data_IF_327279984669
#
_entry.id   IF_327279984669
#
_cell.length_a   1.000
_cell.length_b   1.000
_cell.length_c   1.000
_cell.angle_alpha   90.00
_cell.angle_beta   90.00
_cell.angle_gamma   90.00
#
_symmetry.space_group_name_H-M   'P 1'
#
loop_
_entity.id
_entity.type
_entity.pdbx_description
1 polymer ?
#
# COMPACT_ATOMS: atom_id res chain seq x y z
N UNK A 1 19.88 5.63 -0.82
CA UNK A 1 19.64 7.10 -0.86
C UNK A 1 19.82 8.33 -0.03
N UNK A 2 20.10 9.22 -0.12
CA UNK A 2 20.49 10.49 0.19
C UNK A 2 19.36 10.87 1.06
N UNK A 3 20.02 11.85 2.34
CA UNK A 3 19.14 12.18 3.33
C UNK A 3 18.02 13.08 2.48
N UNK A 4 18.78 13.83 1.13
CA UNK A 4 17.91 14.50 0.69
C UNK A 4 16.10 13.55 -0.26
N UNK A 5 16.52 13.16 -0.54
CA UNK A 5 15.84 11.81 -1.06
C UNK A 5 14.99 11.03 -0.60
N UNK A 6 15.29 10.73 1.00
CA UNK A 6 14.63 11.00 2.28
C UNK A 6 13.31 11.47 2.79
N UNK A 7 13.83 12.70 3.18
CA UNK A 7 13.08 14.32 3.09
C UNK A 7 11.92 13.96 1.98
N UNK A 8 12.19 13.86 0.51
CA UNK A 8 11.34 14.30 -0.19
C UNK A 8 10.45 13.07 -0.26
N UNK A 9 10.54 11.64 0.25
CA UNK A 9 9.85 10.40 0.33
C UNK A 9 8.56 10.99 1.23
N UNK A 10 9.14 11.24 2.22
CA UNK A 10 8.70 11.72 3.43
C UNK A 10 7.50 12.84 3.29
N UNK A 11 7.96 14.01 2.45
CA UNK A 11 7.04 14.73 2.33
C UNK A 11 5.58 14.55 1.68
N UNK A 12 6.00 13.35 0.46
CA UNK A 12 5.31 12.33 -0.60
C UNK A 12 4.55 11.56 0.22
N UNK A 13 4.95 11.25 1.34
CA UNK A 13 3.93 10.37 2.03
C UNK A 13 2.84 11.05 2.54
N UNK A 14 2.92 12.56 3.02
CA UNK A 14 2.46 13.55 3.67
C UNK A 14 1.13 13.58 2.71
N UNK A 15 1.23 13.87 1.62
CA UNK A 15 0.65 14.26 0.90
C UNK A 15 -0.57 12.74 0.13
N UNK A 16 0.22 11.62 0.62
CA UNK A 16 -1.70 10.41 0.15
C UNK A 16 -2.32 10.22 0.75
N UNK A 17 -3.77 10.19 0.09
CA UNK A 17 -4.89 10.07 1.36
C UNK A 17 -4.89 8.50 1.97
N UNK A 18 -3.92 7.37 2.16
CA UNK A 18 -4.14 6.70 2.94
C UNK A 18 -3.11 7.08 4.39
N UNK A 19 -2.25 8.45 4.31
CA UNK A 19 -1.82 8.50 5.28
C UNK A 19 -2.30 10.11 6.05
N UNK A 20 -3.58 10.42 5.69
CA UNK A 20 -4.07 11.73 6.08
C UNK A 20 -4.04 11.63 7.34
N UNK A 21 -3.76 12.83 7.88
CA UNK A 21 -4.16 12.64 9.72
C UNK A 21 -2.94 11.95 10.58
N UNK A 22 -1.61 11.58 9.52
CA UNK A 22 -0.42 10.78 10.40
C UNK A 22 0.09 12.12 10.64
N UNK A 23 0.62 11.84 11.56
CA UNK A 23 2.07 12.92 11.98
C UNK A 23 3.56 12.99 11.51
N UNK A 24 4.53 13.82 11.75
CA UNK A 24 5.59 13.75 11.27
C UNK A 24 6.61 12.55 11.94
N UNK A 25 6.31 12.04 13.56
CA UNK A 25 7.03 11.02 13.96
C UNK A 25 6.03 9.43 13.03
N UNK A 26 5.17 9.11 12.61
CA UNK A 26 4.18 8.47 12.31
C UNK A 26 4.69 8.00 10.75
N UNK A 27 4.67 9.26 9.83
CA UNK A 27 5.60 9.01 8.51
C UNK A 27 7.03 8.29 8.53
N UNK A 28 7.53 9.27 9.09
CA UNK A 28 9.05 8.77 9.58
C UNK A 28 9.33 7.40 10.01
N UNK A 29 8.32 7.15 10.96
CA UNK A 29 8.87 5.42 10.89
C UNK A 29 8.42 4.77 10.30
N UNK A 30 7.45 5.18 9.34
CA UNK A 30 7.13 3.80 8.22
C UNK A 30 8.10 4.29 7.13
N UNK A 31 8.52 5.00 6.87
CA UNK A 31 10.01 5.70 5.93
C UNK A 31 11.19 4.58 6.32
N UNK A 32 11.43 4.46 7.58
CA UNK A 32 12.29 3.98 8.16
C UNK A 32 13.00 2.50 7.32
N UNK A 33 11.61 2.27 7.79
CA UNK A 33 11.54 0.34 6.97
C UNK A 33 10.88 0.34 5.89
N UNK A 34 10.48 1.19 5.25
CA UNK A 34 9.86 1.22 3.80
C UNK A 34 10.80 1.06 2.85
N UNK A 35 10.70 0.09 2.00
CA UNK A 35 11.76 0.03 0.44
C UNK A 35 10.65 0.56 -0.52
N UNK A 36 11.45 1.02 -1.54
CA UNK A 36 11.10 1.64 -2.87
C UNK A 36 11.71 1.17 -3.66
N UNK A 37 10.81 0.74 -4.49
CA UNK A 37 11.04 -0.12 -6.06
C UNK A 37 10.01 0.25 -6.60
N UNK A 38 11.21 0.09 -7.90
CA UNK A 38 10.24 0.69 -9.35
C UNK A 38 10.02 -1.00 -10.14
N UNK A 39 9.05 -0.35 -10.75
CA UNK A 39 8.28 -1.40 -11.81
C UNK A 39 8.56 -0.86 -13.59
N UNK A 40 8.84 -2.04 -13.89
CA UNK A 40 8.58 -1.57 -15.41
C UNK A 40 7.24 -1.83 -15.84
N UNK A 41 6.42 -1.43 -17.53
CA UNK A 41 5.12 -2.59 -17.79
C UNK A 41 5.19 -3.83 -17.88
N UNK A 42 3.77 -4.21 -17.43
CA UNK A 42 3.95 -5.77 -17.27
C UNK A 42 4.19 -6.26 -16.59
N UNK A 43 5.20 -5.80 -15.49
CA UNK A 43 5.88 -6.27 -14.16
C UNK A 43 4.59 -6.54 -12.89
N UNK A 44 5.05 -7.79 -12.03
CA UNK A 44 4.16 -7.71 -11.33
C UNK A 44 4.38 -7.50 -9.91
N UNK A 45 3.65 -6.86 -9.57
CA UNK A 45 3.81 -6.46 -7.94
C UNK A 45 3.15 -7.62 -6.97
N UNK A 46 2.42 -7.94 -7.38
CA UNK A 46 1.68 -8.88 -6.39
C UNK A 46 1.13 -10.22 -7.85
N UNK A 47 1.23 -11.33 -7.08
CA UNK A 47 1.06 -12.45 -7.70
C UNK A 47 -0.32 -13.31 -7.21
N UNK A 48 -1.45 -13.45 -8.15
CA UNK A 48 -2.33 -14.16 -7.53
C UNK A 48 -2.04 -15.77 -6.96
N UNK A 49 -2.91 -15.94 -5.75
CA UNK A 49 -2.55 -17.34 -5.25
C UNK A 49 -1.04 -17.21 -4.44
N UNK A 50 -0.22 -16.61 -4.77
CA UNK A 50 0.97 -16.57 -3.75
C UNK A 50 0.76 -15.90 -2.40
N UNK A 51 1.60 -16.22 -1.59
CA UNK A 51 1.48 -15.62 -0.32
C UNK A 51 2.56 -14.74 0.01
N UNK A 52 2.00 -13.68 0.17
CA UNK A 52 2.59 -12.42 0.64
C UNK A 52 3.13 -11.47 1.63
N UNK A 53 3.60 -10.91 2.47
CA UNK A 53 3.76 -10.01 3.59
C UNK A 53 3.65 -8.61 3.41
N UNK A 54 3.53 -7.95 2.17
CA UNK A 54 3.65 -6.99 2.26
C UNK A 54 2.39 -5.83 1.40
N UNK A 55 2.38 -4.84 2.51
CA UNK A 55 1.74 -3.71 1.95
C UNK A 55 2.29 -2.85 0.88
N UNK A 56 1.55 -2.34 -0.47
CA UNK A 56 2.67 -1.87 -0.86
C UNK A 56 1.42 -0.36 -1.33
N UNK A 57 2.41 0.79 -1.44
CA UNK A 57 1.28 2.17 -1.41
C UNK A 57 2.19 2.68 -3.22
N UNK A 58 0.81 2.79 -4.08
CA UNK A 58 1.61 3.19 -5.15
C UNK A 58 1.98 4.96 -5.14
N UNK A 59 2.88 5.30 -5.64
CA UNK A 59 3.51 6.50 -5.65
C UNK A 59 3.68 7.03 -6.65
N UNK A 60 3.50 6.66 -7.89
CA UNK A 60 3.67 7.09 -9.33
C UNK A 60 2.97 6.10 -10.25
N UNK A 61 2.73 6.17 -11.44
CA UNK A 61 2.65 5.17 -12.46
C UNK A 61 0.65 4.35 -12.54
N UNK A 62 0.76 3.58 -12.99
CA UNK A 62 -0.96 3.07 -12.74
C UNK A 62 -0.58 1.46 -13.13
N UNK A 63 -1.40 0.73 -12.05
CA UNK A 63 -1.19 -0.70 -11.98
C UNK A 63 -2.96 -0.76 -12.25
N UNK A 64 -2.77 -2.41 -12.81
CA UNK A 64 -4.33 -3.33 -12.95
C UNK A 64 -4.44 -4.30 -11.97
N UNK A 65 -5.70 -4.31 -10.97
CA UNK A 65 -5.91 -5.29 -10.47
C UNK A 65 -6.50 -6.71 -11.47
N UNK A 66 -6.03 -7.22 -10.82
CA UNK A 66 -6.09 -9.32 -12.13
C UNK A 66 -6.68 -10.02 -11.68
N UNK A 67 -8.28 -10.27 -10.91
CA UNK A 67 -8.61 -11.71 -10.87
C UNK A 67 -9.29 -12.84 -12.16
N UNK A 68 -8.66 -13.90 -11.78
CA UNK A 68 -8.48 -15.34 -12.58
C UNK A 68 -8.77 -14.28 -14.92
N UNK A 69 -7.53 -13.82 -14.80
CA UNK A 69 -6.95 -13.14 -15.93
C UNK A 69 -8.31 -12.06 -16.56
N UNK A 70 -8.99 -11.81 -15.52
CA UNK A 70 -9.62 -10.39 -15.88
C UNK A 70 -9.22 -8.83 -15.17
N UNK A 71 -9.27 -7.64 -15.57
CA UNK A 71 -9.23 -6.45 -15.10
C UNK A 71 -10.25 -6.00 -14.06
N UNK A 72 -10.08 -6.41 -12.95
CA UNK A 72 -11.40 -5.97 -12.15
C UNK A 72 -11.61 -4.55 -11.43
N UNK A 73 -10.11 -3.64 -11.94
CA UNK A 73 -9.49 -2.23 -11.54
C UNK A 73 -8.26 -1.73 -11.85
N UNK A 74 -8.26 -0.39 -12.07
CA UNK A 74 -7.28 0.38 -12.30
C UNK A 74 -6.86 1.41 -11.10
N UNK A 75 -5.52 1.22 -10.57
CA UNK A 75 -5.21 2.16 -9.28
C UNK A 75 -3.97 2.91 -9.62
N UNK A 76 -3.97 4.41 -8.76
CA UNK A 76 -3.14 5.47 -9.31
C UNK A 76 -2.40 5.80 -7.99
N UNK A 77 -1.64 6.63 -8.49
CA UNK A 77 -0.99 7.26 -7.14
C UNK A 77 -1.92 7.60 -6.03
N UNK A 78 -1.19 7.36 -4.09
CA UNK A 78 -1.83 7.25 -3.29
C UNK A 78 -2.48 6.32 -3.14
N UNK A 79 -2.91 4.37 -4.26
CA UNK A 79 -3.69 3.68 -3.69
C UNK A 79 -2.61 3.21 -3.21
N UNK A 80 -3.53 1.77 -2.54
CA UNK A 80 -2.73 1.12 -2.12
C UNK A 80 -3.33 -0.38 -1.59
N UNK A 81 -2.46 -1.53 -1.86
CA UNK A 81 -2.78 -2.88 -1.93
C UNK A 81 -1.49 -3.69 -1.12
N UNK A 82 -2.47 -4.98 -0.95
CA UNK A 82 -1.81 -5.82 0.32
C UNK A 82 -2.18 -5.55 1.87
N UNK A 83 -3.07 -4.73 2.23
CA UNK A 83 -2.99 -4.29 3.43
C UNK A 83 -3.52 -5.99 3.93
N UNK A 84 -4.71 -6.72 3.58
CA UNK A 84 -5.12 -7.67 4.16
C UNK A 84 -3.48 -8.52 4.85
N UNK A 85 -2.52 -8.26 4.04
CA UNK A 85 -1.14 -9.02 3.88
C UNK A 85 -0.53 -8.72 5.71
N UNK A 86 -1.18 -7.40 6.15
CA UNK A 86 -0.55 -7.08 7.51
C UNK A 86 -1.71 -7.89 8.70
N UNK A 87 -3.21 -8.06 8.31
CA UNK A 87 -3.29 -8.94 9.46
C UNK A 87 -3.35 -9.97 9.00
N UNK A 88 -3.91 -10.78 8.39
CA UNK A 88 -4.00 -12.61 8.18
C UNK A 88 -3.42 -13.24 7.26
N UNK A 89 -2.33 -12.73 6.31
CA UNK A 89 -1.41 -13.21 6.02
C UNK A 89 -1.76 -14.68 5.13
N UNK A 90 -2.98 -14.25 4.86
CA UNK A 90 -3.56 -15.08 3.69
C UNK A 90 -3.34 -15.35 2.00
N UNK A 91 -2.86 -16.06 1.50
CA UNK A 91 -2.90 -15.98 -0.27
C UNK A 91 -3.46 -14.58 -0.35
N UNK A 92 -2.36 -14.34 -1.74
CA UNK A 92 -3.11 -13.35 -2.59
C UNK A 92 -4.00 -13.64 -3.24
N UNK A 93 -5.11 -12.50 -3.13
CA UNK A 93 -6.24 -12.95 -4.01
C UNK A 93 -6.53 -12.06 -5.26
N UNK A 94 -5.56 -11.48 -5.91
CA UNK A 94 -5.45 -11.08 -7.46
C UNK A 94 -4.25 -10.62 -7.47
N UNK A 95 -3.89 -10.63 -8.75
CA UNK A 95 -2.59 -9.85 -9.31
C UNK A 95 -2.58 -8.62 -9.25
N UNK A 96 -1.69 -7.86 -8.94
CA UNK A 96 -1.23 -6.03 -8.87
C UNK A 96 -0.18 -6.52 -10.44
N UNK A 97 -0.48 -5.79 -11.50
CA UNK A 97 0.29 -5.85 -12.62
C UNK A 97 0.63 -4.11 -12.84
N UNK A 98 2.30 -4.36 -13.08
CA UNK A 98 2.12 -2.54 -13.85
C UNK A 98 1.76 -2.59 -15.12
N UNK A 99 0.82 -1.14 -15.44
CA UNK A 99 0.40 -0.48 -16.58
C UNK A 99 1.88 -0.30 -17.18
N UNK A 100 2.55 0.87 -17.08
CA UNK A 100 3.28 1.41 -17.25
C UNK A 100 4.40 1.63 -16.22
N UNK A 101 5.19 2.48 -15.83
CA UNK A 101 6.17 2.55 -15.05
C UNK A 101 5.70 3.05 -13.86
N UNK A 102 6.03 2.52 -12.78
CA UNK A 102 5.19 2.39 -11.68
C UNK A 102 6.53 2.74 -10.58
N UNK A 103 6.59 3.58 -9.69
CA UNK A 103 7.04 3.93 -8.09
C UNK A 103 6.23 3.12 -7.09
N UNK A 104 6.51 2.49 -6.16
CA UNK A 104 5.49 2.37 -5.46
C UNK A 104 6.68 2.15 -3.67
N UNK A 105 5.83 2.01 -2.85
CA UNK A 105 6.47 1.99 -1.56
C UNK A 105 5.58 0.88 -0.84
N UNK A 106 7.02 -0.18 -0.10
CA UNK A 106 6.86 -1.66 0.32
C UNK A 106 6.98 -1.38 2.02
N UNK A 107 6.30 -2.02 2.47
CA UNK A 107 5.94 -2.32 3.65
C UNK A 107 6.31 -3.53 4.11
N UNK A 108 6.75 -4.16 4.73
CA UNK A 108 6.44 -5.54 5.21
C UNK A 108 5.51 -5.67 6.61
N UNK A 109 5.01 -6.91 6.65
CA UNK A 109 4.06 -6.96 7.99
C UNK A 109 4.70 -7.11 8.88
N UNK A 110 6.09 -7.77 9.39
CA UNK A 110 7.36 -8.00 10.46
C UNK A 110 7.26 -6.40 10.33
N UNK A 111 8.23 -6.11 9.67
CA UNK A 111 8.36 -4.88 10.25
C UNK A 111 7.50 -3.51 10.96
N UNK A 112 6.29 -3.74 10.08
CA UNK A 112 5.19 -3.04 10.33
C UNK A 112 4.58 -3.09 11.90
N UNK A 113 5.06 -4.08 12.31
CA UNK A 113 4.34 -4.85 13.68
C UNK A 113 5.80 -4.18 14.57
N UNK A 114 6.91 -4.37 14.07
CA UNK A 114 7.88 -3.86 14.98
C UNK A 114 7.47 -2.34 15.25
N UNK A 115 6.99 -1.34 14.15
CA UNK A 115 6.88 0.00 14.04
C UNK A 115 5.55 0.24 15.10
N UNK A 116 4.66 -0.72 14.97
CA UNK A 116 3.97 -0.58 16.37
C UNK A 116 3.89 -0.47 17.57
N UNK A 117 5.20 -1.46 17.97
CA UNK A 117 5.83 -1.72 19.26
C UNK A 117 6.07 -0.14 19.67
N UNK A 118 6.71 0.20 18.61
CA UNK A 118 7.50 1.49 19.10
C UNK A 118 6.66 2.63 18.74
N UNK A 119 5.80 2.89 18.28
CA UNK A 119 4.91 4.08 17.75
C UNK A 119 3.54 3.00 17.98
N UNK A 120 2.64 3.14 19.34
CA UNK A 120 1.64 2.57 19.10
C UNK A 120 0.64 3.47 18.88
N UNK A 121 0.70 4.73 18.31
CA UNK A 121 -0.30 5.39 17.54
C UNK A 121 -0.36 4.81 16.15
N UNK A 122 0.24 4.25 15.93
CA UNK A 122 0.74 3.37 14.05
C UNK A 122 -0.83 2.44 14.14
N UNK A 123 -1.03 1.44 15.19
CA UNK A 123 -1.96 0.36 14.87
C UNK A 123 -3.35 1.39 14.88
N UNK A 124 -3.70 2.53 15.54
CA UNK A 124 -5.19 3.10 15.69
C UNK A 124 -5.29 4.07 14.22
N UNK A 125 -3.95 4.56 13.26
CA UNK A 125 -3.57 4.78 12.47
C UNK A 125 -4.24 4.57 11.44
N UNK A 126 -4.01 3.16 11.33
CA UNK A 126 -3.99 1.74 10.14
C UNK A 126 -5.06 1.60 10.07
N UNK A 127 -6.17 1.39 11.56
CA UNK A 127 -7.21 1.09 11.44
C UNK A 127 -8.43 1.99 10.86
N UNK A 128 -7.87 3.54 11.37
CA UNK A 128 -8.70 4.70 10.59
C UNK A 128 -8.55 4.64 9.11
N UNK A 129 -7.25 4.46 8.91
CA UNK A 129 -6.87 4.60 7.04
C UNK A 129 -8.33 3.09 6.62
N UNK A 130 -7.91 1.94 7.32
CA UNK A 130 -8.64 1.16 6.65
C UNK A 130 -10.33 0.89 6.79
N UNK A 131 -10.50 1.59 7.52
CA UNK A 131 -12.09 2.03 7.90
C UNK A 131 -12.24 3.00 6.82
N UNK A 132 -11.76 3.91 6.76
CA UNK A 132 -12.13 4.64 5.18
C UNK A 132 -11.61 4.86 4.30
N UNK A 133 -10.85 3.51 3.87
CA UNK A 133 -10.74 2.88 2.79
C UNK A 133 -12.50 1.64 2.50
N UNK A 134 -12.72 0.98 3.88
CA UNK A 134 -13.86 0.18 3.58
C UNK A 134 -14.76 0.71 3.70
N UNK A 135 -15.28 2.36 3.86
CA UNK A 135 -16.23 2.96 3.55
C UNK A 135 -16.77 3.59 2.14
N UNK A 136 -15.50 4.08 1.60
CA UNK A 136 -15.74 4.27 0.23
C UNK A 136 -15.84 2.79 -0.22
N UNK A 137 -15.41 2.13 -0.31
CA UNK A 137 -15.94 0.97 -0.93
C UNK A 137 -17.28 0.00 -1.34
N UNK A 138 -18.10 0.62 0.54
CA UNK A 138 -19.39 0.28 0.21
C UNK A 138 -20.20 0.96 -0.49
N UNK A 139 -19.54 2.57 -0.39
CA UNK A 139 -20.11 3.73 -1.32
C UNK A 139 -20.64 3.24 -2.68
N UNK A 140 -19.61 2.46 -3.54
CA UNK A 140 -19.20 1.82 -4.63
C UNK A 140 -19.95 1.17 -4.89
N UNK A 141 -20.04 0.06 -4.04
CA UNK A 141 -19.96 -1.46 -4.11
C UNK A 141 -21.23 -2.03 -4.82
N UNK A 142 -21.17 -2.69 -5.68
CA UNK A 142 -22.17 -3.54 -6.66
C UNK A 142 -23.25 -4.17 -5.50
N UNK A 143 -24.81 -4.00 -6.00
CA UNK A 143 -26.01 -4.78 -5.37
C UNK A 143 -25.38 -5.98 -5.45
N UNK A 144 -26.21 -6.91 -4.29
CA UNK A 144 -25.92 -8.03 -3.95
C UNK A 144 -25.35 -9.41 -5.22
N UNK A 145 -23.92 -9.99 -4.60
CA UNK A 145 -23.10 -10.59 -5.71
C UNK A 145 -24.09 -12.19 -5.49
#
# INVERSE_FOLDING_TARGET
MSLLARKHSYDKLADLPFFHGWNKEELAAVDRVAEWVDYGPLEHLIKQGTTGYEFIVILSGEVDVIIDGHVIATLGPGDHVGEMALLDGKPRNASVVAKNDVRALLVGSREFRALVDQVPSLDRKLLISLTQRLRANENVRLPEQ
#
